data_IF_292489226622
#
_entry.id   IF_292489226622
#
_cell.length_a   1.000
_cell.length_b   1.000
_cell.length_c   1.000
_cell.angle_alpha   90.00
_cell.angle_beta   90.00
_cell.angle_gamma   90.00
#
_symmetry.space_group_name_H-M   'P 1'
#
loop_
_entity.id
_entity.type
_entity.pdbx_description
1 polymer ?
#
# COMPACT_ATOMS: atom_id res chain seq x y z
N UNK A 1 1.04 19.90 14.95
CA UNK A 1 0.95 18.99 15.31
C UNK A 1 1.20 17.39 14.39
N UNK A 2 2.49 17.18 14.73
CA UNK A 2 3.41 16.02 13.70
C UNK A 2 2.76 14.88 14.68
N UNK A 3 2.18 13.57 13.57
CA UNK A 3 1.99 12.51 13.68
C UNK A 3 3.00 11.61 13.61
N UNK A 4 3.73 11.53 15.04
CA UNK A 4 4.63 10.75 14.80
C UNK A 4 4.46 9.35 14.63
N UNK A 5 4.94 8.83 13.41
CA UNK A 5 4.90 7.42 13.01
C UNK A 5 5.48 6.34 14.23
N UNK A 6 5.18 6.49 14.78
CA UNK A 6 5.36 5.43 16.29
C UNK A 6 4.14 5.15 17.10
N UNK A 7 3.25 4.38 16.05
CA UNK A 7 1.93 3.57 16.78
C UNK A 7 2.55 1.69 16.90
N UNK A 8 2.94 1.99 18.45
CA UNK A 8 3.46 0.86 19.05
C UNK A 8 1.85 0.12 19.06
N UNK A 9 1.76 -0.69 17.93
CA UNK A 9 0.28 -1.77 18.56
C UNK A 9 0.90 -3.01 18.29
N UNK A 10 1.92 -2.65 20.01
CA UNK A 10 2.15 -3.69 21.04
C UNK A 10 0.90 -3.73 21.87
N UNK A 11 -0.35 -3.97 21.61
CA UNK A 11 -1.54 -4.47 22.52
C UNK A 11 -0.77 -5.53 23.14
N UNK A 12 -0.74 -5.61 24.01
CA UNK A 12 0.20 -7.02 24.90
C UNK A 12 -0.92 -8.02 25.19
N UNK A 13 -2.51 -7.41 25.02
CA UNK A 13 -3.69 -7.61 24.98
C UNK A 13 -3.84 -8.56 23.23
N UNK A 14 -3.04 -8.33 22.38
CA UNK A 14 -2.99 -8.87 21.61
C UNK A 14 -2.46 -10.11 20.98
N UNK A 15 -1.24 -10.19 21.87
CA UNK A 15 -0.33 -11.13 22.13
C UNK A 15 -0.41 -12.17 22.72
N UNK A 16 -1.25 -12.19 24.29
CA UNK A 16 -2.21 -12.81 25.09
C UNK A 16 -3.07 -13.95 24.40
N UNK A 17 -3.98 -13.30 23.14
CA UNK A 17 -4.82 -14.11 22.68
C UNK A 17 -4.28 -15.12 21.53
N UNK A 18 -3.17 -15.37 21.60
CA UNK A 18 -2.37 -15.51 20.38
C UNK A 18 -1.31 -16.72 21.44
N UNK A 19 -1.16 -16.69 22.54
CA UNK A 19 -0.03 -17.25 23.26
C UNK A 19 -0.95 -18.90 23.85
N UNK A 20 -2.73 -18.55 24.05
CA UNK A 20 -3.34 -19.34 24.24
C UNK A 20 -4.34 -20.36 23.69
N UNK A 21 -4.04 -20.41 22.29
CA UNK A 21 -4.25 -21.10 21.40
C UNK A 21 -3.55 -22.04 20.87
N UNK A 22 -3.21 -23.13 21.57
CA UNK A 22 -2.13 -24.11 21.27
C UNK A 22 -3.05 -25.50 20.88
N UNK A 23 -3.64 -24.96 19.68
CA UNK A 23 -3.99 -25.93 19.12
C UNK A 23 -3.96 -26.08 17.49
N UNK A 24 -4.06 -27.07 16.80
CA UNK A 24 -3.53 -27.32 15.43
C UNK A 24 -4.05 -26.44 14.32
N UNK A 25 -5.13 -25.82 14.80
CA UNK A 25 -5.50 -24.73 14.13
C UNK A 25 -4.84 -23.34 13.56
N UNK A 26 -4.00 -23.23 15.03
CA UNK A 26 -3.71 -22.17 15.25
C UNK A 26 -2.76 -21.36 14.06
N UNK A 27 -1.70 -22.20 13.32
CA UNK A 27 -1.05 -21.66 12.15
C UNK A 27 -2.47 -21.18 10.62
N UNK A 28 -3.34 -22.06 10.28
CA UNK A 28 -4.45 -22.28 9.50
C UNK A 28 -4.78 -20.70 9.71
N UNK A 29 -5.66 -20.22 10.85
CA UNK A 29 -6.12 -19.03 10.80
C UNK A 29 -5.08 -17.67 10.87
N UNK A 30 -3.57 -17.76 11.35
CA UNK A 30 -2.99 -16.69 10.62
C UNK A 30 -2.61 -16.30 9.38
N UNK A 31 -2.43 -17.80 8.96
CA UNK A 31 -2.06 -17.66 7.29
C UNK A 31 -3.93 -17.05 6.62
N UNK A 32 -5.33 -17.59 6.73
CA UNK A 32 -6.15 -17.16 6.37
C UNK A 32 -6.46 -15.20 6.66
N UNK A 33 -6.00 -14.82 7.94
CA UNK A 33 -6.33 -13.54 8.04
C UNK A 33 -4.90 -12.72 7.17
N UNK A 34 -3.48 -13.32 6.95
CA UNK A 34 -2.90 -12.94 6.34
C UNK A 34 -3.37 -12.43 4.63
N UNK A 35 -4.02 -13.63 4.19
CA UNK A 35 -4.58 -13.69 2.91
C UNK A 35 -5.69 -12.73 2.49
N UNK A 36 -6.23 -12.48 3.64
CA UNK A 36 -7.65 -11.39 4.01
C UNK A 36 -6.84 -9.68 3.73
N UNK A 37 -5.51 -9.63 4.40
CA UNK A 37 -4.69 -8.40 4.65
C UNK A 37 -4.41 -8.13 3.64
N UNK A 38 -3.48 -9.07 2.67
CA UNK A 38 -3.04 -9.19 1.58
C UNK A 38 -4.36 -9.02 0.31
N UNK A 39 -5.18 -9.11 0.40
CA UNK A 39 -6.04 -9.08 -0.69
C UNK A 39 -6.76 -7.30 -0.85
N UNK A 40 -6.73 -7.06 0.53
CA UNK A 40 -7.32 -5.93 1.22
C UNK A 40 -6.33 -4.72 0.49
N UNK A 41 -4.96 -4.97 1.30
CA UNK A 41 -3.54 -4.10 0.61
C UNK A 41 -3.60 -4.34 -1.00
N UNK A 42 -3.57 -5.42 -1.63
CA UNK A 42 -3.90 -5.21 -2.91
C UNK A 42 -4.70 -4.08 -3.88
N UNK A 43 -5.76 -4.57 -3.58
CA UNK A 43 -7.13 -3.83 -3.79
C UNK A 43 -6.69 -2.25 -3.66
N UNK A 44 -6.15 -1.80 -2.98
CA UNK A 44 -5.80 -0.72 -2.12
C UNK A 44 -4.98 -0.18 -2.77
N UNK A 45 -3.45 -0.66 -3.06
CA UNK A 45 -2.64 -0.57 -3.99
C UNK A 45 -3.21 -0.73 -5.43
N UNK A 46 -3.90 -0.87 -6.17
CA UNK A 46 -4.73 -1.00 -7.32
C UNK A 46 -5.65 0.06 -7.62
N UNK A 47 -5.95 0.49 -6.55
CA UNK A 47 -6.88 2.24 -6.59
C UNK A 47 -5.81 3.29 -6.09
N UNK A 48 -4.56 2.98 -5.42
CA UNK A 48 -3.62 3.65 -5.95
C UNK A 48 -3.22 4.14 -7.27
N UNK A 49 -2.81 3.07 -7.84
CA UNK A 49 -2.28 3.05 -9.03
C UNK A 49 -3.31 3.86 -10.14
N UNK A 50 -4.19 3.57 -9.75
CA UNK A 50 -5.37 4.12 -10.64
C UNK A 50 -5.75 5.63 -10.50
N UNK A 51 -5.86 6.02 -9.22
CA UNK A 51 -5.42 7.41 -9.12
C UNK A 51 -4.53 7.51 -9.72
N UNK A 52 -3.26 7.28 -9.62
CA UNK A 52 -2.20 8.21 -9.94
C UNK A 52 -2.19 8.28 -11.74
N UNK A 53 -2.58 7.13 -12.23
CA UNK A 53 -2.75 7.30 -13.65
C UNK A 53 -3.95 8.46 -13.96
N UNK A 54 -4.71 8.65 -13.39
CA UNK A 54 -5.55 9.94 -13.51
C UNK A 54 -4.84 11.38 -13.15
N UNK A 55 -4.36 11.23 -12.15
CA UNK A 55 -3.64 12.58 -11.81
C UNK A 55 -2.66 12.48 -13.00
N UNK A 56 -1.82 11.75 -13.60
CA UNK A 56 -1.49 11.98 -14.93
C UNK A 56 -1.65 12.41 -16.02
N UNK A 57 -2.99 11.77 -16.16
CA UNK A 57 -4.16 12.30 -17.48
C UNK A 57 -4.56 13.91 -17.07
N UNK A 58 -4.65 13.86 -15.42
CA UNK A 58 -5.15 15.46 -15.26
C UNK A 58 -3.89 16.77 -15.31
N UNK A 59 -3.13 15.80 -15.06
CA UNK A 59 -1.95 16.97 -15.23
C UNK A 59 -1.76 17.42 -16.83
N UNK A 60 -1.85 16.12 -17.61
CA UNK A 60 -1.62 16.36 -19.12
C UNK A 60 -2.51 17.90 -19.68
N UNK A 61 -3.80 17.51 -19.31
CA UNK A 61 -5.12 18.29 -19.44
C UNK A 61 -5.04 19.75 -19.39
N UNK A 62 -4.68 20.14 -17.97
CA UNK A 62 -4.16 21.07 -18.01
C UNK A 62 -2.97 21.69 -18.14
N UNK A 63 -2.42 20.87 -18.78
CA UNK A 63 -1.08 21.56 -19.52
C UNK A 63 -1.60 22.18 -20.64
N UNK A 64 -2.60 21.15 -21.62
CA UNK A 64 -2.83 21.02 -23.09
C UNK A 64 -3.47 22.40 -22.81
N UNK A 65 -4.84 22.62 -21.63
CA UNK A 65 -5.80 23.60 -21.36
C UNK A 65 -5.07 24.84 -21.40
N UNK A 66 -3.64 25.16 -20.33
CA UNK A 66 -2.62 26.42 -20.57
C UNK A 66 -1.92 26.46 -21.47
N UNK A 67 -1.48 25.45 -22.75
CA UNK A 67 -1.11 25.98 -24.31
C UNK A 67 -2.01 26.32 -24.67
N UNK A 68 -3.17 26.21 -24.83
CA UNK A 68 -4.31 26.56 -25.87
C UNK A 68 -4.95 27.70 -25.30
N UNK A 69 -5.35 27.82 -23.87
CA UNK A 69 -5.90 29.60 -23.37
C UNK A 69 -5.14 30.14 -22.76
N UNK A 70 -3.54 30.07 -22.32
CA UNK A 70 -3.18 30.52 -21.56
C UNK A 70 -2.13 31.62 -21.99
N UNK A 71 -1.99 31.81 -23.61
CA UNK A 71 -1.00 32.68 -24.23
C UNK A 71 -0.85 34.29 -23.56
N UNK A 72 -1.97 34.65 -22.76
CA UNK A 72 -2.06 35.80 -22.28
C UNK A 72 -2.34 36.11 -20.61
N UNK A 73 -1.88 34.58 -19.90
CA UNK A 73 -2.18 34.60 -18.75
C UNK A 73 -0.15 34.58 -18.03
N UNK A 74 -0.20 35.17 -16.71
CA UNK A 74 1.17 35.55 -16.36
C UNK A 74 1.75 33.68 -16.02
N UNK A 75 2.91 33.29 -16.79
CA UNK A 75 3.51 32.25 -17.15
C UNK A 75 3.71 31.72 -15.88
N UNK A 76 4.28 32.60 -14.64
CA UNK A 76 4.09 31.80 -13.35
C UNK A 76 3.25 31.05 -13.03
N UNK A 77 1.60 31.46 -13.41
CA UNK A 77 0.35 30.32 -12.89
C UNK A 77 1.03 29.23 -13.38
N UNK A 78 0.72 29.26 -14.90
CA UNK A 78 1.15 27.91 -15.25
C UNK A 78 2.22 27.43 -14.87
N UNK A 79 3.37 27.40 -14.06
CA UNK A 79 4.32 26.69 -13.55
C UNK A 79 3.84 26.45 -11.94
N UNK A 80 3.75 27.22 -11.56
CA UNK A 80 2.72 27.05 -10.04
C UNK A 80 1.69 25.62 -10.17
N UNK A 81 0.89 25.97 -11.14
CA UNK A 81 -0.42 24.76 -11.51
C UNK A 81 0.79 23.33 -11.56
N UNK A 82 1.30 23.29 -12.58
CA UNK A 82 2.11 21.97 -12.95
C UNK A 82 3.24 21.77 -12.02
N UNK A 83 3.87 22.51 -10.81
CA UNK A 83 4.78 22.32 -10.29
C UNK A 83 3.57 21.85 -8.64
N UNK A 84 2.25 22.25 -8.70
CA UNK A 84 1.20 21.86 -7.77
C UNK A 84 1.15 20.17 -7.90
N UNK A 85 0.45 20.05 -9.43
CA UNK A 85 0.28 18.26 -9.81
C UNK A 85 1.45 17.73 -9.81
N UNK A 86 2.85 18.38 -10.07
CA UNK A 86 3.99 17.75 -9.90
C UNK A 86 3.96 17.03 -8.32
N UNK A 87 4.15 17.83 -7.83
CA UNK A 87 4.28 17.65 -5.86
C UNK A 87 3.22 16.32 -6.01
N UNK A 88 1.96 16.76 -6.59
CA UNK A 88 0.56 15.98 -5.91
C UNK A 88 1.02 14.59 -6.47
N UNK A 89 1.36 14.30 -7.52
CA UNK A 89 1.80 13.06 -8.30
C UNK A 89 2.58 12.35 -7.56
N UNK A 90 3.93 12.86 -7.40
CA UNK A 90 5.34 12.44 -6.17
C UNK A 90 4.69 11.82 -4.96
N UNK A 91 3.84 12.69 -4.14
CA UNK A 91 2.49 12.41 -3.03
C UNK A 91 2.58 10.51 -3.39
N UNK A 92 1.57 11.07 -4.30
CA UNK A 92 0.55 9.10 -4.69
C UNK A 92 1.67 8.42 -5.27
N UNK A 93 2.62 8.46 -5.66
CA UNK A 93 3.64 7.64 -5.80
C UNK A 93 4.57 7.18 -4.84
N UNK A 94 5.10 8.10 -4.19
CA UNK A 94 5.84 7.69 -3.11
C UNK A 94 4.72 6.81 -1.95
N UNK A 95 3.38 7.20 -1.69
CA UNK A 95 2.38 6.00 -1.04
C UNK A 95 2.45 4.83 -1.54
N UNK A 96 2.30 4.83 -3.13
CA UNK A 96 2.01 3.67 -3.85
C UNK A 96 3.41 2.78 -3.37
N UNK A 97 4.75 3.20 -3.84
CA UNK A 97 5.74 2.65 -3.51
C UNK A 97 6.15 2.07 -2.16
N UNK A 98 5.70 2.60 -0.93
CA UNK A 98 5.53 1.86 0.02
C UNK A 98 4.29 0.92 0.58
N UNK A 99 3.22 0.98 -0.40
CA UNK A 99 2.30 -0.01 -0.06
C UNK A 99 2.71 -1.36 -0.94
N UNK A 100 3.52 -1.31 -1.57
CA UNK A 100 3.88 -2.37 -2.97
C UNK A 100 5.01 -2.60 -1.96
N UNK A 101 6.01 -2.22 -1.27
CA UNK A 101 7.16 -2.74 -0.62
C UNK A 101 6.51 -3.54 0.44
N UNK A 102 5.78 -3.35 0.71
CA UNK A 102 5.11 -3.52 2.33
C UNK A 102 4.02 -4.93 1.82
N UNK A 103 3.38 -4.86 0.99
CA UNK A 103 2.80 -6.10 -0.20
C UNK A 103 3.81 -6.88 -0.23
N UNK A 104 4.87 -7.10 -0.47
CA UNK A 104 5.99 -7.65 -0.93
C UNK A 104 6.54 -8.12 0.32
N UNK A 105 6.78 -7.88 1.44
CA UNK A 105 7.05 -8.30 2.83
C UNK A 105 6.04 -9.41 2.77
N UNK A 106 4.71 -8.48 3.40
CA UNK A 106 3.83 -9.83 3.36
C UNK A 106 3.47 -11.37 2.76
N UNK A 107 3.98 -10.98 1.45
CA UNK A 107 4.03 -12.16 0.29
C UNK A 107 5.32 -13.32 0.61
N UNK A 108 6.09 -12.48 1.12
CA UNK A 108 7.25 -13.36 1.82
C UNK A 108 7.13 -14.20 2.86
N UNK A 109 6.23 -13.45 3.85
CA UNK A 109 5.84 -14.23 5.14
C UNK A 109 4.86 -15.00 4.41
N UNK A 110 4.05 -14.80 3.77
CA UNK A 110 3.05 -16.43 3.19
C UNK A 110 3.53 -17.30 2.66
N UNK A 111 4.52 -17.41 1.81
CA UNK A 111 5.84 -18.38 1.09
C UNK A 111 6.21 -18.82 2.42
N UNK A 112 6.88 -18.11 3.13
CA UNK A 112 7.48 -19.10 4.51
C UNK A 112 6.45 -19.64 5.37
N UNK A 113 5.10 -19.26 6.01
CA UNK A 113 4.21 -20.01 6.19
C UNK A 113 3.56 -21.49 4.84
N UNK A 114 3.41 -21.09 4.24
CA UNK A 114 2.80 -21.89 3.14
C UNK A 114 4.27 -23.67 3.12
N UNK A 115 5.34 -22.70 3.45
CA UNK A 115 6.39 -24.17 3.08
C UNK A 115 6.25 -24.75 4.39
N UNK A 116 6.46 -23.89 6.00
CA UNK A 116 6.48 -24.64 7.33
C UNK A 116 4.92 -25.74 7.09
N UNK A 117 3.68 -25.38 6.60
CA UNK A 117 2.94 -26.16 6.09
C UNK A 117 3.26 -27.90 5.63
N UNK A 118 3.88 -27.27 4.73
CA UNK A 118 4.45 -28.37 3.66
C UNK A 118 5.33 -29.49 3.93
N UNK A 119 6.19 -28.89 4.78
CA UNK A 119 7.70 -29.70 5.75
C UNK A 119 6.11 -30.53 6.65
N UNK A 120 5.44 -30.06 7.43
CA UNK A 120 4.53 -30.71 8.67
C UNK A 120 4.02 -31.69 7.98
N UNK A 121 2.97 -31.45 6.76
CA UNK A 121 2.14 -32.71 5.71
C UNK A 121 2.93 -33.92 5.54
N UNK A 122 4.27 -33.60 5.00
CA UNK A 122 5.24 -34.55 4.77
C UNK A 122 6.18 -35.60 6.01
N UNK A 123 6.33 -35.19 7.54
CA UNK A 123 6.63 -35.28 8.39
C UNK A 123 5.45 -36.27 9.22
N UNK A 124 4.19 -36.33 8.72
CA UNK A 124 2.73 -36.84 9.14
C UNK A 124 2.67 -38.62 8.44
N UNK A 125 3.26 -38.58 7.31
CA UNK A 125 2.93 -39.42 6.11
C UNK A 125 4.03 -40.98 6.56
#
# INVERSE_FOLDING_TARGET
>A
MPISRKSRRKSELFESRFRSGGGADFPLRQYLRCREDFSSGLVHAFLLLAFAVMVVFFARTVGQLFDSHGAHLNPWLKRGALALVALFALSVLRRLYYKVRDLGEIRSEMARLQAVFRDREVDED
#
